data_IF_343195385673
#
_entry.id   IF_343195385673
#
_cell.length_a   1.000
_cell.length_b   1.000
_cell.length_c   1.000
_cell.angle_alpha   90.00
_cell.angle_beta   90.00
_cell.angle_gamma   90.00
#
_symmetry.space_group_name_H-M   'P 1'
#
loop_
_entity.id
_entity.type
_entity.pdbx_description
1 polymer ?
#
# COMPACT_ATOMS: atom_id res chain seq x y z
N UNK A 1 50.48 -14.56 -14.28
CA UNK A 1 50.34 -13.63 -13.27
C UNK A 1 49.39 -12.11 -13.42
N UNK A 2 49.86 -11.38 -14.65
CA UNK A 2 49.36 -10.05 -14.75
C UNK A 2 47.67 -10.36 -15.37
N UNK A 3 47.31 -10.99 -15.71
CA UNK A 3 45.92 -11.18 -16.13
C UNK A 3 44.80 -11.56 -14.80
N UNK A 4 45.20 -11.96 -13.36
CA UNK A 4 44.70 -12.29 -12.51
C UNK A 4 45.34 -10.85 -12.29
N UNK A 5 45.98 -10.16 -11.91
CA UNK A 5 46.50 -9.05 -11.18
C UNK A 5 45.28 -7.96 -11.67
N UNK A 6 45.08 -7.56 -13.67
CA UNK A 6 44.10 -6.81 -14.02
C UNK A 6 42.82 -7.27 -13.33
N UNK A 7 42.13 -8.10 -13.15
CA UNK A 7 40.85 -9.00 -12.98
C UNK A 7 40.34 -8.44 -11.48
N UNK A 8 41.51 -8.74 -10.72
CA UNK A 8 41.46 -8.31 -9.12
C UNK A 8 41.07 -6.84 -8.78
N UNK A 9 42.06 -6.38 -9.91
CA UNK A 9 42.17 -4.51 -9.88
C UNK A 9 40.71 -4.35 -10.15
N UNK A 10 39.93 -4.84 -11.23
CA UNK A 10 38.93 -4.39 -11.78
C UNK A 10 37.74 -4.98 -10.78
N UNK A 11 37.75 -5.75 -10.01
CA UNK A 11 36.56 -6.36 -8.97
C UNK A 11 36.85 -5.67 -7.89
N UNK A 12 37.72 -5.20 -7.66
CA UNK A 12 38.34 -4.10 -5.99
C UNK A 12 37.69 -2.73 -6.51
N UNK A 13 38.16 -2.39 -8.21
CA UNK A 13 37.49 -1.13 -7.80
C UNK A 13 35.74 -0.90 -8.27
N UNK A 14 35.29 -2.45 -9.11
CA UNK A 14 33.48 -2.25 -8.78
C UNK A 14 33.12 -2.49 -7.22
N UNK A 15 33.91 -3.13 -6.22
CA UNK A 15 33.26 -3.50 -5.08
C UNK A 15 33.81 -1.90 -4.57
N UNK A 16 35.01 -0.90 -4.60
CA UNK A 16 34.87 0.42 -4.38
C UNK A 16 33.74 1.73 -4.99
N UNK A 17 33.22 0.99 -5.90
CA UNK A 17 32.04 1.94 -6.39
C UNK A 17 30.92 1.65 -5.64
N UNK A 18 30.54 0.49 -5.40
CA UNK A 18 29.24 -0.19 -4.95
C UNK A 18 29.54 0.01 -3.64
N UNK A 19 30.48 0.14 -2.92
CA UNK A 19 30.77 0.02 -0.90
C UNK A 19 30.26 1.30 -0.40
N UNK A 20 29.56 2.73 -1.34
CA UNK A 20 29.02 3.79 -0.32
C UNK A 20 27.48 3.54 -0.10
N UNK A 21 27.19 2.43 -1.30
CA UNK A 21 25.59 2.02 -1.18
C UNK A 21 25.20 0.54 -0.27
N UNK A 22 26.39 0.03 0.36
CA UNK A 22 26.69 -1.25 0.53
C UNK A 22 26.12 -0.76 1.84
N UNK A 23 27.15 0.06 1.97
CA UNK A 23 27.64 0.48 3.83
C UNK A 23 25.79 1.39 4.41
N UNK A 24 25.61 2.16 3.55
CA UNK A 24 24.17 2.34 3.58
C UNK A 24 23.23 1.72 3.69
N UNK A 25 22.90 0.53 2.99
CA UNK A 25 21.92 -0.38 2.66
C UNK A 25 22.32 -1.01 4.04
N UNK A 26 23.64 -1.59 4.63
CA UNK A 26 23.86 -2.42 5.82
C UNK A 26 23.77 -1.89 7.46
N UNK A 27 24.05 -0.62 6.81
CA UNK A 27 23.85 0.27 8.77
C UNK A 27 22.28 0.40 8.52
N UNK A 28 21.57 0.76 7.29
CA UNK A 28 20.02 1.64 7.95
C UNK A 28 19.17 0.43 7.22
N UNK A 29 19.03 -0.19 6.66
CA UNK A 29 18.27 -1.52 6.49
C UNK A 29 18.51 -3.25 6.90
N UNK A 30 19.65 -3.44 6.71
CA UNK A 30 20.26 -4.79 6.95
C UNK A 30 20.21 -4.80 8.44
N UNK A 31 20.95 -4.17 9.12
CA UNK A 31 21.53 -4.01 10.93
C UNK A 31 20.21 -3.85 11.12
N UNK A 32 18.85 -3.13 11.30
CA UNK A 32 17.66 -2.80 12.04
C UNK A 32 16.54 -4.16 11.47
N UNK A 33 16.78 -4.57 10.65
CA UNK A 33 15.95 -5.39 10.18
C UNK A 33 16.73 -6.87 10.85
N UNK A 34 17.61 -7.12 11.00
CA UNK A 34 18.59 -8.36 12.08
C UNK A 34 18.16 -7.81 13.00
N UNK A 35 18.17 -7.03 14.04
CA UNK A 35 18.05 -6.33 15.06
C UNK A 35 16.76 -7.02 15.38
N UNK A 36 15.56 -5.74 14.77
CA UNK A 36 13.97 -6.46 14.87
C UNK A 36 13.83 -7.85 15.21
N UNK A 37 14.11 -8.79 13.69
CA UNK A 37 14.21 -10.73 13.86
C UNK A 37 14.64 -10.83 15.32
N UNK A 38 16.08 -10.58 16.20
CA UNK A 38 16.30 -10.83 17.17
C UNK A 38 15.64 -10.53 18.64
N UNK A 39 15.44 -9.21 18.23
CA UNK A 39 14.45 -8.46 19.57
C UNK A 39 12.85 -9.14 19.58
N UNK A 40 12.32 -9.59 18.31
CA UNK A 40 11.14 -10.32 18.17
C UNK A 40 11.00 -11.81 19.57
N UNK A 41 12.60 -12.24 19.51
CA UNK A 41 12.25 -13.17 20.81
C UNK A 41 12.35 -12.76 22.21
N UNK A 42 12.38 -11.52 22.33
CA UNK A 42 12.73 -11.11 23.73
C UNK A 42 11.93 -10.13 24.29
N UNK A 43 11.86 -10.63 25.47
CA UNK A 43 10.56 -9.25 26.33
C UNK A 43 11.86 -8.24 26.65
N UNK A 44 11.35 -7.12 26.27
CA UNK A 44 12.33 -5.77 26.08
C UNK A 44 11.17 -4.77 25.90
N UNK A 45 11.55 -3.76 27.22
CA UNK A 45 10.76 -2.84 27.55
C UNK A 45 11.93 -1.44 27.13
N UNK A 46 11.91 -0.70 26.04
CA UNK A 46 12.73 0.19 26.54
C UNK A 46 13.53 0.89 27.44
N UNK A 47 12.27 1.10 27.83
CA UNK A 47 12.88 2.65 29.33
C UNK A 47 13.33 1.42 30.47
N UNK A 48 13.26 -0.21 30.46
CA UNK A 48 14.31 -0.43 31.18
C UNK A 48 15.66 -0.98 31.05
N UNK A 49 16.37 -0.25 29.95
CA UNK A 49 17.67 -0.11 29.16
C UNK A 49 18.08 -1.62 29.07
N UNK A 50 19.10 -1.58 27.97
CA UNK A 50 19.55 -2.62 26.98
C UNK A 50 19.67 -4.04 28.31
N UNK A 51 20.01 -3.43 29.26
CA UNK A 51 20.47 -4.99 30.24
C UNK A 51 19.29 -6.10 30.53
N UNK A 52 18.18 -5.34 30.11
CA UNK A 52 16.96 -6.27 31.01
C UNK A 52 16.37 -6.97 29.46
N UNK A 53 17.18 -7.07 28.44
CA UNK A 53 17.02 -7.79 27.79
C UNK A 53 16.72 -9.26 28.39
N UNK A 54 15.07 -9.95 28.16
CA UNK A 54 15.39 -11.09 28.03
C UNK A 54 15.06 -11.61 27.00
N UNK A 55 15.63 -13.21 26.95
CA UNK A 55 15.24 -14.35 25.90
C UNK A 55 13.71 -14.79 26.40
N UNK A 56 12.58 -15.02 25.49
CA UNK A 56 11.71 -15.40 25.56
C UNK A 56 10.67 -16.56 24.71
N UNK A 57 11.64 -16.70 23.55
CA UNK A 57 11.72 -17.77 22.51
C UNK A 57 10.60 -17.28 21.68
N UNK A 58 9.39 -17.65 21.51
CA UNK A 58 8.18 -17.98 21.03
C UNK A 58 6.88 -17.09 21.43
N UNK A 59 7.43 -16.69 22.92
CA UNK A 59 6.22 -16.56 23.74
C UNK A 59 5.83 -15.21 23.21
N UNK A 60 6.07 -14.28 22.71
CA UNK A 60 5.37 -13.00 21.67
C UNK A 60 4.35 -13.20 20.65
N UNK A 61 5.07 -14.39 20.30
CA UNK A 61 4.12 -14.77 18.79
C UNK A 61 3.00 -15.83 19.50
N UNK A 62 2.79 -16.18 20.36
CA UNK A 62 1.99 -16.90 21.16
C UNK A 62 0.92 -16.00 21.87
N UNK A 63 1.37 -14.92 22.49
CA UNK A 63 0.57 -13.80 23.20
C UNK A 63 -0.25 -13.03 21.68
N UNK A 64 0.68 -12.72 21.01
CA UNK A 64 -0.17 -11.99 19.48
C UNK A 64 -1.08 -12.78 18.99
N UNK A 65 -1.45 -14.19 18.84
CA UNK A 65 -2.55 -14.87 18.40
C UNK A 65 -3.59 -15.13 19.57
N UNK A 66 -3.35 -14.37 20.73
CA UNK A 66 -4.64 -14.41 21.86
C UNK A 66 -4.79 -12.61 22.16
N UNK A 67 -4.10 -11.82 21.46
CA UNK A 67 -4.08 -10.40 20.99
C UNK A 67 -5.18 -10.26 20.50
N UNK A 68 -6.74 -9.51 20.96
CA UNK A 68 -8.07 -9.41 20.18
C UNK A 68 -7.25 -8.18 19.55
N UNK A 69 -6.53 -7.15 19.99
CA UNK A 69 -6.15 -5.90 18.98
C UNK A 69 -5.38 -6.05 18.06
N UNK A 70 -4.72 -7.06 18.51
CA UNK A 70 -3.29 -7.39 16.70
C UNK A 70 -4.37 -8.15 15.98
N UNK A 71 -5.39 -8.99 16.91
CA UNK A 71 -6.02 -10.09 15.68
C UNK A 71 -6.92 -9.48 14.91
N UNK A 72 -7.52 -8.25 15.33
CA UNK A 72 -8.36 -7.05 14.59
C UNK A 72 -7.82 -6.30 13.68
N UNK A 73 -6.37 -6.16 14.36
CA UNK A 73 -5.34 -5.10 12.74
C UNK A 73 -5.21 -6.06 12.13
N UNK A 74 -5.09 -7.15 11.97
CA UNK A 74 -4.68 -8.38 11.25
C UNK A 74 -5.70 -8.20 9.68
N UNK A 75 -7.01 -8.47 10.60
CA UNK A 75 -8.23 -8.58 10.21
C UNK A 75 -8.52 -7.25 9.35
N UNK A 76 -8.53 -6.30 9.95
CA UNK A 76 -8.90 -5.28 9.35
C UNK A 76 -7.84 -4.46 8.05
N UNK A 77 -6.93 -4.74 8.43
CA UNK A 77 -5.42 -4.83 7.31
C UNK A 77 -6.00 -5.55 5.91
N UNK A 78 -6.05 -7.02 6.22
CA UNK A 78 -6.76 -7.49 4.69
C UNK A 78 -7.86 -6.66 4.53
N UNK A 79 -9.27 -6.48 5.55
CA UNK A 79 -10.47 -5.50 4.71
C UNK A 79 -9.24 -4.73 4.33
N UNK A 80 -8.66 -3.87 4.43
CA UNK A 80 -8.31 -2.52 3.70
C UNK A 80 -7.59 -2.86 2.56
N UNK A 81 -6.52 -4.16 2.56
CA UNK A 81 -6.24 -4.64 1.13
C UNK A 81 -7.06 -5.06 0.00
N UNK A 82 -8.02 -5.38 0.51
CA UNK A 82 -9.25 -6.88 -0.20
C UNK A 82 -10.01 -5.45 -0.92
N UNK A 83 -10.02 -4.40 -0.61
CA UNK A 83 -11.53 -3.38 -0.76
C UNK A 83 -10.64 -2.69 -1.57
N UNK A 84 -9.61 -2.17 -0.93
CA UNK A 84 -8.87 -0.85 -1.87
C UNK A 84 -8.52 -1.23 -3.29
N UNK A 85 -7.19 -2.45 -2.62
CA UNK A 85 -6.69 -2.95 -4.08
C UNK A 85 -6.90 -2.81 -5.48
N UNK A 86 -8.18 -3.50 -5.61
CA UNK A 86 -8.88 -4.00 -6.49
C UNK A 86 -9.62 -2.47 -7.22
N UNK A 87 -10.40 -1.94 -6.25
CA UNK A 87 -10.98 -1.11 -6.91
C UNK A 87 -10.11 0.42 -7.11
N UNK A 88 -8.88 0.56 -6.51
CA UNK A 88 -8.43 1.84 -7.19
C UNK A 88 -7.58 1.46 -8.46
N UNK A 89 -7.52 -0.13 -8.44
CA UNK A 89 -6.73 -0.49 -10.03
C UNK A 89 -7.33 0.33 -10.79
N UNK A 90 -9.38 -0.59 -10.86
CA UNK A 90 -10.25 -0.51 -11.84
C UNK A 90 -10.99 0.81 -12.18
N UNK A 91 -10.17 1.37 -11.21
CA UNK A 91 -10.84 2.56 -11.13
C UNK A 91 -9.38 3.38 -12.23
N UNK A 92 -8.86 3.74 -11.79
CA UNK A 92 -6.88 4.31 -12.42
C UNK A 92 -7.22 3.65 -14.01
N UNK A 93 -7.35 2.10 -14.25
CA UNK A 93 -7.68 1.79 -15.85
C UNK A 93 -8.27 2.35 -16.57
N UNK A 94 -9.77 2.31 -15.79
CA UNK A 94 -10.73 3.01 -16.83
C UNK A 94 -9.95 4.15 -16.85
N UNK A 95 -9.79 5.03 -16.12
CA UNK A 95 -9.53 6.65 -16.03
C UNK A 95 -8.28 6.71 -17.13
N UNK A 96 -7.46 5.90 -16.95
CA UNK A 96 -5.95 5.96 -18.06
C UNK A 96 -6.78 5.37 -18.97
N UNK A 97 -7.20 4.41 -19.37
CA UNK A 97 -7.94 4.21 -21.09
C UNK A 97 -8.99 5.29 -21.56
N UNK A 98 -9.80 6.31 -20.59
CA UNK A 98 -10.45 6.99 -21.04
C UNK A 98 -9.63 8.16 -21.16
N UNK A 99 -8.30 8.70 -20.69
CA UNK A 99 -7.23 9.72 -21.13
C UNK A 99 -6.30 9.34 -21.69
N UNK A 100 -6.63 8.29 -22.62
CA UNK A 100 -5.54 7.80 -23.74
C UNK A 100 -6.41 8.49 -24.82
N UNK A 101 -7.45 8.30 -24.67
CA UNK A 101 -8.65 8.52 -26.14
C UNK A 101 -8.38 10.07 -26.47
N UNK A 102 -7.72 10.30 -27.90
CA UNK A 102 -7.76 11.25 -28.52
C UNK A 102 -8.80 12.42 -27.95
N UNK A 103 -9.84 12.17 -28.32
CA UNK A 103 -11.10 12.62 -27.91
C UNK A 103 -11.61 13.54 -26.86
N UNK A 104 -10.32 13.13 -25.73
CA UNK A 104 -10.31 14.23 -24.47
C UNK A 104 -9.32 15.59 -24.22
N UNK A 105 -10.21 16.32 -24.56
CA UNK A 105 -9.53 17.66 -24.05
C UNK A 105 -8.62 17.76 -22.44
N UNK A 106 -8.24 18.63 -22.77
CA UNK A 106 -7.68 19.17 -21.32
C UNK A 106 -6.21 17.76 -20.74
N UNK A 107 -6.11 16.61 -21.17
CA UNK A 107 -5.11 15.83 -20.70
C UNK A 107 -4.39 15.81 -19.29
N UNK A 108 -3.95 17.09 -19.81
CA UNK A 108 -2.31 17.42 -18.78
C UNK A 108 -3.05 17.96 -17.34
N UNK A 109 -4.27 18.90 -17.69
CA UNK A 109 -4.72 19.26 -16.26
C UNK A 109 -4.72 18.34 -15.85
N UNK A 110 -6.12 17.57 -16.08
CA UNK A 110 -6.57 16.11 -15.75
C UNK A 110 -5.93 15.30 -14.92
N UNK A 111 -4.60 15.24 -15.84
CA UNK A 111 -3.66 14.41 -14.99
C UNK A 111 -3.27 14.87 -13.66
N UNK A 112 -2.93 16.06 -13.75
CA UNK A 112 -2.40 16.49 -12.73
C UNK A 112 -3.15 16.86 -11.49
N UNK A 113 -4.17 16.95 -11.71
CA UNK A 113 -5.86 16.86 -10.63
C UNK A 113 -5.81 15.90 -10.28
N UNK A 114 -5.45 14.40 -10.53
CA UNK A 114 -5.37 13.17 -10.28
C UNK A 114 -4.22 13.06 -9.66
N UNK A 115 -3.20 13.72 -10.36
CA UNK A 115 -1.59 12.86 -9.39
C UNK A 115 -1.53 14.24 -8.11
N UNK A 116 -1.73 14.84 -7.80
CA UNK A 116 -1.36 15.87 -6.75
C UNK A 116 -2.06 15.57 -5.43
N UNK A 117 -2.83 14.49 -5.38
CA UNK A 117 -3.02 14.15 -4.08
C UNK A 117 -2.20 13.20 -3.51
N UNK A 118 -1.21 12.60 -4.39
CA UNK A 118 -0.41 11.21 -4.40
C UNK A 118 0.41 11.78 -3.87
N UNK A 119 0.76 13.11 -4.55
CA UNK A 119 2.62 13.79 -4.15
C UNK A 119 2.06 14.85 -3.33
N UNK A 120 1.15 14.73 -2.49
CA UNK A 120 1.00 15.63 -1.43
C UNK A 120 0.73 15.04 -0.11
N UNK A 121 0.92 16.12 0.96
CA UNK A 121 1.34 15.46 2.53
C UNK A 121 -0.08 14.83 2.95
N UNK A 122 0.16 13.33 3.21
CA UNK A 122 -0.99 12.60 3.26
C UNK A 122 -1.00 12.84 5.17
N UNK A 123 -0.72 13.08 5.87
CA UNK A 123 -1.39 13.63 6.83
C UNK A 123 -2.18 14.43 7.00
N UNK A 124 -1.87 15.62 5.76
CA UNK A 124 -2.96 16.97 5.93
C UNK A 124 -3.68 16.78 5.02
N UNK A 125 -3.92 15.77 4.13
CA UNK A 125 -5.15 15.12 3.49
C UNK A 125 -5.91 14.28 4.05
N UNK A 126 -5.58 13.82 4.87
CA UNK A 126 -5.72 12.95 5.90
C UNK A 126 -6.70 13.60 7.05
N UNK A 127 -6.13 14.78 7.45
CA UNK A 127 -6.92 16.11 8.36
C UNK A 127 -8.17 16.55 7.62
N UNK A 128 -7.79 16.32 6.22
CA UNK A 128 -8.88 16.98 5.42
C UNK A 128 -10.26 16.13 5.54
N UNK A 129 -10.18 15.34 5.60
CA UNK A 129 -10.65 14.04 4.84
C UNK A 129 -11.48 13.89 6.38
N UNK A 130 -11.04 13.56 7.33
CA UNK A 130 -11.46 13.75 8.74
C UNK A 130 -12.37 14.94 8.94
N UNK A 131 -12.24 16.00 8.38
CA UNK A 131 -13.30 17.25 8.97
C UNK A 131 -14.09 17.05 7.72
N UNK A 132 -14.32 16.52 6.88
CA UNK A 132 -15.33 15.66 5.50
C UNK A 132 -16.34 15.29 6.37
N UNK A 133 -15.79 14.16 7.03
CA UNK A 133 -16.20 13.23 7.36
C UNK A 133 -17.38 13.13 9.09
N UNK A 134 -16.98 14.21 9.78
CA UNK A 134 -17.31 15.12 10.44
C UNK A 134 -19.08 14.61 11.01
N UNK A 135 -19.23 14.85 12.16
CA UNK A 135 -21.22 14.49 12.23
C UNK A 135 -21.61 16.14 11.40
N UNK A 136 -20.83 16.80 11.76
CA UNK A 136 -21.09 18.48 10.96
C UNK A 136 -20.33 18.80 9.86
N UNK A 137 -19.72 17.58 9.22
CA UNK A 137 -18.95 17.58 8.06
C UNK A 137 -19.72 17.43 6.47
N UNK A 138 -19.27 18.13 5.61
CA UNK A 138 -19.57 18.23 4.25
C UNK A 138 -20.55 16.97 3.72
N UNK A 139 -19.96 15.78 4.07
CA UNK A 139 -20.49 14.69 3.80
C UNK A 139 -21.35 14.65 4.33
N UNK A 140 -21.87 14.74 5.48
CA UNK A 140 -23.05 14.54 6.18
C UNK A 140 -24.05 15.63 5.82
N UNK A 141 -23.84 16.62 5.23
CA UNK A 141 -24.02 17.82 4.89
C UNK A 141 -24.81 17.55 3.61
N UNK A 142 -24.14 17.30 2.96
CA UNK A 142 -24.93 16.65 1.19
C UNK A 142 -25.66 15.85 1.36
N UNK A 143 -25.45 14.29 2.31
CA UNK A 143 -26.19 13.17 2.94
C UNK A 143 -27.79 13.75 3.50
N UNK A 144 -28.08 14.75 4.14
CA UNK A 144 -29.15 15.41 4.70
C UNK A 144 -29.80 16.10 3.83
N UNK A 145 -28.76 17.53 2.98
CA UNK A 145 -29.86 18.43 2.26
C UNK A 145 -29.82 17.68 0.32
N UNK A 146 -29.08 17.30 0.17
CA UNK A 146 -29.29 16.42 -1.47
C UNK A 146 -29.99 14.87 -0.80
N UNK A 147 -29.67 14.02 -0.26
CA UNK A 147 -30.44 12.77 -0.63
C UNK A 147 -31.14 12.81 0.91
N UNK A 148 -31.87 13.83 1.67
CA UNK A 148 -33.13 13.94 2.37
C UNK A 148 -33.05 13.02 3.45
N UNK A 149 -31.60 12.82 4.00
CA UNK A 149 -31.22 11.52 4.84
C UNK A 149 -31.70 12.36 6.12
N UNK A 150 -32.55 11.74 7.29
CA UNK A 150 -33.30 12.19 8.39
C UNK A 150 -32.43 12.45 9.26
N UNK A 151 -30.76 12.15 9.17
CA UNK A 151 -29.53 12.43 10.34
C UNK A 151 -28.51 11.86 9.54
N UNK A 152 -27.32 12.90 9.82
CA UNK A 152 -26.21 12.56 9.18
C UNK A 152 -25.83 11.67 9.79
N UNK A 153 -24.48 10.70 9.19
CA UNK A 153 -24.14 9.47 9.83
C UNK A 153 -22.66 9.71 10.67
N UNK A 154 -22.70 8.70 11.93
CA UNK A 154 -21.50 8.68 12.73
C UNK A 154 -20.38 8.12 12.36
N UNK A 155 -20.08 8.09 10.86
CA UNK A 155 -18.48 7.76 10.53
C UNK A 155 -17.63 7.08 11.07
N UNK A 156 -16.97 7.78 12.21
CA UNK A 156 -16.01 7.04 12.80
C UNK A 156 -16.41 6.80 14.41
N UNK A 157 -17.27 6.99 14.77
CA UNK A 157 -18.11 6.31 15.85
C UNK A 157 -18.75 5.17 15.39
N UNK A 158 -19.30 4.41 14.20
CA UNK A 158 -19.89 3.32 14.16
C UNK A 158 -19.24 2.39 13.81
N UNK A 159 -18.88 1.39 14.33
CA UNK A 159 -18.43 -0.11 14.03
C UNK A 159 -18.07 -0.10 12.60
N UNK A 160 -19.52 -0.14 12.22
CA UNK A 160 -19.55 -0.60 10.42
C UNK A 160 -19.00 0.09 9.53
N UNK A 161 -18.85 1.25 9.97
CA UNK A 161 -19.04 2.96 8.90
C UNK A 161 -17.45 3.29 9.06
N UNK A 162 -16.68 2.97 9.92
CA UNK A 162 -15.42 3.42 10.42
C UNK A 162 -14.21 3.83 9.73
N UNK A 163 -14.31 2.13 8.23
CA UNK A 163 -13.71 1.66 7.40
C UNK A 163 -13.75 2.84 6.30
N UNK A 164 -14.82 2.77 5.56
CA UNK A 164 -15.19 3.37 4.95
C UNK A 164 -14.32 4.82 4.18
N UNK A 165 -14.46 5.77 5.55
CA UNK A 165 -13.82 7.41 5.14
C UNK A 165 -12.36 7.07 4.71
N UNK A 166 -11.43 5.85 5.56
CA UNK A 166 -10.09 5.38 5.22
C UNK A 166 -9.76 4.75 3.50
N UNK A 167 -10.92 4.05 3.40
CA UNK A 167 -10.88 2.51 2.35
C UNK A 167 -10.78 4.45 0.91
N UNK A 168 -11.62 5.14 1.39
CA UNK A 168 -12.26 5.68 0.12
C UNK A 168 -11.30 7.24 0.11
N UNK A 169 -10.28 7.47 1.17
CA UNK A 169 -8.81 8.43 1.21
C UNK A 169 -7.96 7.69 0.90
N UNK A 170 -7.81 6.31 1.07
CA UNK A 170 -6.77 5.40 0.32
C UNK A 170 -6.68 5.44 -1.22
N UNK A 171 -8.28 4.73 -1.65
CA UNK A 171 -8.53 4.94 -3.04
C UNK A 171 -8.28 6.09 -3.50
N UNK A 172 -8.50 7.54 -3.67
CA UNK A 172 -8.43 8.88 -4.08
C UNK A 172 -7.17 9.44 -3.98
N UNK A 173 -6.47 8.84 -2.90
CA UNK A 173 -4.86 9.10 -3.10
C UNK A 173 -4.03 8.61 -3.81
N UNK A 174 -4.15 7.22 -4.18
CA UNK A 174 -3.46 6.53 -5.01
C UNK A 174 -3.78 6.62 -6.33
N UNK A 175 -4.62 6.37 -6.89
CA UNK A 175 -5.42 6.26 -8.18
C UNK A 175 -4.60 7.22 -9.35
N UNK A 176 -3.62 8.36 -8.48
CA UNK A 176 -3.13 9.52 -9.60
C UNK A 176 -1.95 8.74 -9.68
N UNK A 177 -1.00 8.25 -9.04
CA UNK A 177 0.07 7.15 -9.26
C UNK A 177 -0.07 6.01 -10.19
N UNK A 178 -1.16 4.88 -9.97
CA UNK A 178 -2.04 4.01 -10.91
C UNK A 178 -2.13 4.78 -12.21
N UNK A 179 -2.94 5.56 -12.28
CA UNK A 179 -3.52 6.17 -13.93
C UNK A 179 -2.06 6.78 -14.22
N UNK A 180 -1.16 7.15 -13.73
CA UNK A 180 0.09 7.14 -14.90
C UNK A 180 1.00 6.35 -15.15
N UNK A 181 1.08 5.33 -14.29
CA UNK A 181 1.96 3.94 -14.96
C UNK A 181 1.21 3.58 -15.46
N UNK A 182 -0.18 3.42 -15.39
CA UNK A 182 -1.41 2.46 -16.90
C UNK A 182 -1.03 3.81 -18.00
N UNK A 183 -1.60 4.60 -18.53
CA UNK A 183 -1.30 5.24 -19.28
C UNK A 183 0.56 5.45 -19.95
N UNK A 184 1.45 4.83 -19.48
CA UNK A 184 2.45 4.98 -19.90
C UNK A 184 2.75 3.33 -20.44
N UNK A 185 1.93 2.45 -19.93
CA UNK A 185 1.90 1.30 -20.68
C UNK A 185 1.26 1.38 -22.16
N UNK A 186 -0.23 1.88 -21.66
CA UNK A 186 -1.42 1.84 -22.72
C UNK A 186 -0.65 2.76 -23.94
N UNK A 187 0.37 3.81 -24.17
CA UNK A 187 1.25 4.46 -24.52
C UNK A 187 2.36 3.33 -25.67
N UNK A 188 2.59 2.37 -24.49
CA UNK A 188 3.26 1.22 -25.48
C UNK A 188 2.46 0.06 -26.18
N UNK A 189 2.10 0.11 -26.34
CA UNK A 189 0.66 -1.00 -26.94
C UNK A 189 1.06 -0.14 -28.41
N UNK A 190 1.40 -1.17 -29.95
CA UNK A 190 1.42 -0.82 -31.24
C UNK A 190 -0.31 -0.92 -32.04
N UNK A 191 0.34 0.48 -32.71
CA UNK A 191 -0.96 1.29 -32.87
C UNK A 191 -1.83 -0.24 -33.80
N UNK A 192 -0.77 -0.52 -34.60
CA UNK A 192 -0.81 -1.82 -35.89
C UNK A 192 -1.84 -3.24 -35.52
N UNK A 193 -2.10 -3.47 -33.81
CA UNK A 193 -2.62 -4.57 -33.41
C UNK A 193 -4.17 -3.91 -33.03
N UNK A 194 -4.28 -2.40 -33.32
CA UNK A 194 -5.83 -1.93 -32.99
C UNK A 194 -5.97 -1.42 -34.75
N UNK A 195 -5.39 -1.33 -35.75
CA UNK A 195 -5.65 -1.00 -36.93
C UNK A 195 -5.81 -2.36 -37.72
N UNK A 196 -5.38 -3.54 -37.36
CA UNK A 196 -5.95 -5.15 -37.52
C UNK A 196 -7.07 -5.07 -37.39
N UNK A 197 -7.26 -4.71 -36.15
CA UNK A 197 -8.49 -5.09 -35.13
C UNK A 197 -9.65 -4.59 -35.40
N UNK A 198 -9.41 -3.17 -36.58
CA UNK A 198 -10.40 -2.16 -36.85
C UNK A 198 -10.99 -2.88 -38.21
N UNK A 199 -10.19 -3.17 -39.23
CA UNK A 199 -10.26 -4.07 -40.03
C UNK A 199 -11.40 -5.31 -39.76
N UNK A 200 -11.07 -6.15 -39.13
CA UNK A 200 -11.99 -7.24 -38.43
C UNK A 200 -12.97 -7.05 -37.50
N UNK A 201 -13.43 -5.38 -37.79
CA UNK A 201 -14.79 -5.17 -37.40
C UNK A 201 -15.02 -5.06 -36.03
N UNK A 202 -14.12 -5.57 -35.47
CA UNK A 202 -13.75 -5.88 -33.91
C UNK A 202 -14.16 -4.50 -32.71
N UNK A 203 -15.21 -4.97 -31.84
CA UNK A 203 -15.77 -3.77 -31.50
C UNK A 203 -14.37 -3.46 -30.03
N UNK A 204 -14.58 -1.73 -29.72
CA UNK A 204 -13.90 -1.23 -28.65
C UNK A 204 -13.94 -2.03 -27.85
N UNK A 205 -14.97 -2.68 -27.15
CA UNK A 205 -14.99 -3.73 -25.96
C UNK A 205 -14.10 -5.10 -26.24
N UNK A 206 -14.26 -5.71 -27.65
CA UNK A 206 -13.36 -6.77 -28.37
C UNK A 206 -11.75 -6.20 -28.10
N UNK A 207 -11.76 -4.96 -28.67
CA UNK A 207 -10.11 -4.11 -28.87
C UNK A 207 -9.63 -4.23 -27.27
N UNK A 208 -10.69 -3.86 -26.22
CA UNK A 208 -10.34 -3.74 -25.10
C UNK A 208 -9.98 -5.42 -23.96
N UNK A 209 -10.60 -6.15 -24.52
CA UNK A 209 -10.61 -7.63 -23.43
C UNK A 209 -8.68 -8.96 -24.50
N UNK A 210 -8.88 -8.51 -25.61
CA UNK A 210 -8.24 -9.06 -26.66
C UNK A 210 -6.94 -8.51 -26.97
N UNK A 211 -6.50 -7.18 -26.82
CA UNK A 211 -5.66 -6.67 -27.56
C UNK A 211 -4.77 -5.71 -25.82
N UNK A 212 -6.07 -4.62 -25.56
CA UNK A 212 -5.88 -3.70 -24.36
C UNK A 212 -5.11 -4.26 -23.31
N UNK A 213 -5.82 -5.22 -22.46
CA UNK A 213 -6.05 -5.62 -21.23
C UNK A 213 -4.56 -6.61 -21.16
N UNK A 214 -4.52 -7.67 -22.04
CA UNK A 214 -3.32 -8.78 -22.31
C UNK A 214 -2.06 -8.07 -22.31
N UNK A 215 -1.92 -6.97 -23.14
CA UNK A 215 -0.30 -5.91 -23.06
C UNK A 215 -0.07 -5.12 -22.24
N UNK A 216 -1.22 -4.76 -21.57
CA UNK A 216 -0.91 -4.32 -19.79
C UNK A 216 -0.67 -5.26 -19.15
N UNK A 217 -1.45 -6.24 -19.15
CA UNK A 217 -1.31 -6.75 -18.04
C UNK A 217 0.02 -6.83 -16.90
N UNK A 218 1.14 -7.50 -17.81
CA UNK A 218 2.61 -7.61 -16.32
C UNK A 218 2.10 -5.86 -16.05
N UNK A 219 2.08 -4.60 -16.26
CA UNK A 219 1.77 -3.42 -15.56
C UNK A 219 0.48 -3.40 -14.40
N UNK A 220 -0.23 -4.32 -15.00
CA UNK A 220 -1.27 -4.60 -13.47
C UNK A 220 -0.68 -5.19 -12.60
N UNK A 221 -0.24 -6.52 -13.44
CA UNK A 221 0.21 -7.33 -12.43
C UNK A 221 1.23 -6.52 -10.95
N UNK A 222 2.24 -5.41 -11.79
CA UNK A 222 3.29 -4.76 -11.04
C UNK A 222 2.10 -3.92 -10.20
N UNK A 223 1.15 -3.00 -10.34
CA UNK A 223 0.67 -2.23 -9.47
C UNK A 223 -0.35 -2.88 -8.12
N UNK A 224 -1.10 -3.98 -8.86
CA UNK A 224 -1.36 -5.24 -8.03
C UNK A 224 -0.21 -5.16 -6.78
N UNK A 225 0.87 -5.62 -7.11
CA UNK A 225 1.90 -6.04 -5.95
C UNK A 225 2.21 -4.62 -5.27
N UNK A 226 2.71 -3.89 -5.62
CA UNK A 226 2.67 -2.45 -5.18
C UNK A 226 1.71 -2.09 -4.32
N UNK A 227 0.39 -2.06 -5.05
CA UNK A 227 -0.61 -1.75 -4.28
C UNK A 227 -0.89 -2.61 -2.43
N UNK A 228 -1.10 -3.85 -2.67
CA UNK A 228 -0.91 -4.99 -1.66
C UNK A 228 0.42 -4.40 -0.39
N UNK A 229 1.44 -4.33 -0.85
CA UNK A 229 2.26 -4.17 -0.07
C UNK A 229 2.11 -2.59 0.75
N UNK A 230 1.66 -1.76 0.18
CA UNK A 230 1.33 -0.34 0.88
C UNK A 230 0.13 -0.47 1.59
N UNK A 231 -0.63 -1.01 1.21
CA UNK A 231 -2.19 -1.03 1.42
C UNK A 231 -2.14 -2.16 2.84
N UNK A 232 -0.98 -2.93 3.11
CA UNK A 232 -0.71 -3.31 4.15
C UNK A 232 0.23 -2.56 5.38
N UNK A 233 0.88 -1.25 5.00
CA UNK A 233 1.47 -0.55 5.37
C UNK A 233 1.12 0.44 6.09
N UNK A 234 -0.45 0.63 5.83
CA UNK A 234 -1.60 1.95 5.85
C UNK A 234 -1.24 2.10 7.68
N UNK A 235 -0.86 3.07 8.05
CA UNK A 235 -0.35 3.95 9.33
C UNK A 235 -1.45 5.71 8.91
N UNK A 236 -0.99 6.40 7.97
CA UNK A 236 -1.07 7.74 8.30
C UNK A 236 -2.43 7.79 8.51
N UNK A 237 -3.09 7.22 6.88
CA UNK A 237 -4.61 7.69 7.53
C UNK A 237 -5.80 6.83 8.62
N UNK A 238 -5.49 5.77 8.70
CA UNK A 238 -5.66 5.27 10.64
C UNK A 238 -5.17 6.18 11.47
N UNK A 239 -4.47 6.53 11.53
CA UNK A 239 -3.96 7.30 13.09
C UNK A 239 -4.24 8.77 12.98
N UNK A 240 -4.17 9.32 12.04
CA UNK A 240 -5.25 10.65 11.81
C UNK A 240 -6.40 10.68 12.29
N UNK A 241 -7.07 9.89 11.09
CA UNK A 241 -8.70 9.68 10.55
C UNK A 241 -8.95 9.11 12.36
N UNK A 242 -8.66 8.51 13.13
CA UNK A 242 -8.89 7.74 14.12
C UNK A 242 -9.61 8.98 15.66
N UNK A 243 -11.18 8.31 16.00
CA UNK A 243 -11.66 9.40 16.31
C UNK A 243 -11.93 8.59 17.60
N UNK A 244 -11.95 8.51 18.92
CA UNK A 244 -12.04 8.19 20.47
C UNK A 244 -11.83 6.83 20.23
N UNK A 245 -11.90 5.85 21.26
CA UNK A 245 -11.94 4.60 21.44
C UNK A 245 -13.32 3.74 20.85
N UNK A 246 -12.91 3.97 19.60
CA UNK A 246 -13.94 2.62 18.78
C UNK A 246 -13.28 1.53 19.05
N UNK A 247 -12.57 1.13 20.23
CA UNK A 247 -12.17 -0.09 20.26
C UNK A 247 -11.01 -1.08 19.41
N UNK A 248 -10.03 -0.75 18.90
CA UNK A 248 -9.72 -1.38 17.82
C UNK A 248 -10.07 -1.48 16.54
N UNK A 249 -11.61 -1.02 16.31
CA UNK A 249 -12.52 -1.79 15.20
C UNK A 249 -12.15 -1.46 13.62
N UNK A 250 -10.98 -0.13 13.60
CA UNK A 250 -10.49 0.29 12.91
C UNK A 250 -9.07 0.07 12.54
N UNK A 251 -8.20 -0.52 13.48
CA UNK A 251 -7.07 -0.30 13.81
C UNK A 251 -6.35 -1.43 12.47
N UNK A 252 -4.97 -1.14 12.42
CA UNK A 252 -4.24 -1.50 11.82
C UNK A 252 -2.85 -2.86 12.21
N UNK A 253 -2.38 -3.22 11.48
CA UNK A 253 -1.25 -3.95 11.87
C UNK A 253 -0.15 -2.97 12.38
N UNK A 254 0.51 -1.90 11.67
CA UNK A 254 0.70 -1.12 11.60
C UNK A 254 0.88 -0.08 12.57
N UNK A 255 -0.03 0.15 13.33
CA UNK A 255 -1.06 0.81 14.41
C UNK A 255 -0.71 0.53 15.49
N UNK A 256 -0.69 -0.88 15.46
CA UNK A 256 -0.45 -1.62 16.38
C UNK A 256 1.40 -1.77 16.91
N UNK A 257 1.81 -2.00 16.22
CA UNK A 257 3.13 -1.85 16.02
C UNK A 257 3.90 -0.40 17.03
N UNK A 258 2.97 0.52 15.89
CA UNK A 258 3.53 1.75 16.68
C UNK A 258 3.01 1.87 17.85
N UNK A 259 1.44 1.35 18.09
CA UNK A 259 1.73 2.18 19.70
C UNK A 259 2.49 1.13 20.60
N UNK A 260 2.54 0.20 20.40
CA UNK A 260 2.79 -0.92 20.97
C UNK A 260 4.67 -0.53 21.62
N UNK A 261 5.37 -0.05 20.18
CA UNK A 261 6.69 0.45 20.48
C UNK A 261 7.06 1.59 20.83
N UNK A 262 6.12 2.38 20.43
CA UNK A 262 6.17 4.21 20.72
C UNK A 262 5.75 4.66 22.34
N UNK A 263 4.28 3.79 22.46
CA UNK A 263 3.23 4.66 23.63
C UNK A 263 3.63 3.61 24.62
N UNK A 264 3.89 2.35 24.43
CA UNK A 264 3.59 0.90 25.39
C UNK A 264 5.24 0.64 25.66
N UNK A 265 5.99 1.58 24.75
CA UNK A 265 8.03 0.82 25.05
C UNK A 265 7.91 -0.75 25.16
N UNK A 266 7.23 -1.19 24.51
CA UNK A 266 7.33 -2.91 24.63
C UNK A 266 7.83 -3.34 22.86
N UNK A 267 8.63 -3.00 23.14
CA UNK A 267 10.22 -3.37 21.64
C UNK A 267 10.35 -4.63 21.41
N UNK A 268 10.09 -5.64 22.31
CA UNK A 268 9.98 -7.20 21.78
C UNK A 268 8.93 -7.43 21.02
N UNK A 269 7.93 -7.34 21.67
CA UNK A 269 6.64 -7.54 21.10
C UNK A 269 5.97 -6.53 19.92
N UNK A 270 6.80 -5.21 19.93
CA UNK A 270 5.82 -4.81 18.72
C UNK A 270 6.99 -5.31 17.45
N UNK A 271 8.27 -5.85 17.95
CA UNK A 271 9.09 -6.39 16.95
C UNK A 271 8.91 -7.44 16.45
N UNK A 272 8.01 -7.98 17.69
CA UNK A 272 6.89 -9.70 16.70
C UNK A 272 5.94 -9.09 15.78
N UNK A 273 4.90 -8.45 16.25
CA UNK A 273 4.16 -7.81 15.38
C UNK A 273 4.38 -7.25 14.19
N UNK A 274 5.50 -6.44 14.06
CA UNK A 274 6.14 -5.94 12.63
C UNK A 274 7.22 -7.57 11.97
N UNK A 275 7.26 -8.54 12.44
CA UNK A 275 7.85 -9.59 11.56
C UNK A 275 6.74 -10.26 11.14
N UNK A 276 5.81 -10.38 12.07
CA UNK A 276 4.51 -11.37 11.80
C UNK A 276 4.04 -10.69 9.92
N UNK A 277 3.69 -8.90 9.98
CA UNK A 277 3.67 -8.58 9.32
C UNK A 277 4.62 -8.90 8.03
N UNK A 278 5.56 -8.64 8.09
CA UNK A 278 6.89 -9.07 6.97
C UNK A 278 6.68 -10.46 6.38
N UNK A 279 5.72 -11.18 7.46
CA UNK A 279 5.62 -12.68 6.96
C UNK A 279 4.39 -12.45 6.17
N UNK A 280 3.33 -11.79 6.65
CA UNK A 280 1.81 -11.80 5.54
C UNK A 280 2.28 -11.21 4.10
N UNK A 281 3.17 -10.32 4.38
CA UNK A 281 3.49 -9.62 2.88
C UNK A 281 4.22 -10.11 2.07
N UNK A 282 5.28 -11.07 2.52
CA UNK A 282 6.20 -12.03 1.84
C UNK A 282 4.41 -13.27 1.45
N UNK A 283 3.88 -14.03 1.84
CA UNK A 283 3.27 -14.97 1.52
C UNK A 283 2.32 -14.75 0.39
N UNK A 284 1.61 -13.03 1.57
CA UNK A 284 0.68 -12.43 -0.25
C UNK A 284 1.31 -11.94 -1.54
N UNK A 285 2.46 -11.65 -1.72
CA UNK A 285 3.49 -11.53 -2.73
C UNK A 285 3.78 -12.46 -3.30
N UNK A 286 3.79 -13.58 -3.04
CA UNK A 286 4.17 -15.19 -3.46
C UNK A 286 3.34 -15.78 -3.64
N UNK A 287 1.97 -15.66 -3.00
CA UNK A 287 0.87 -15.96 -3.94
C UNK A 287 0.47 -15.29 -5.16
N UNK A 288 0.46 -13.83 -5.21
CA UNK A 288 0.37 -13.13 -6.42
C UNK A 288 1.28 -13.69 -7.27
N UNK A 289 2.69 -13.52 -7.38
CA UNK A 289 3.99 -14.62 -8.67
C UNK A 289 3.31 -15.81 -8.74
N UNK A 290 2.79 -16.53 -7.85
CA UNK A 290 2.39 -17.51 -8.40
C UNK A 290 0.98 -17.63 -9.10
N UNK A 291 0.13 -16.77 -9.23
CA UNK A 291 -0.93 -16.48 -9.66
C UNK A 291 -0.82 -15.67 -10.94
N UNK A 292 0.42 -15.06 -11.66
CA UNK A 292 0.63 -14.32 -12.23
C UNK A 292 0.48 -15.15 -13.63
N UNK A 293 0.94 -15.90 -13.53
CA UNK A 293 1.49 -17.09 -14.79
C UNK A 293 0.05 -17.76 -15.48
N UNK A 294 -1.06 -17.82 -15.08
CA UNK A 294 -2.17 -18.11 -15.72
C UNK A 294 -3.16 -16.51 -16.10
N UNK A 295 -2.29 -15.38 -16.01
CA UNK A 295 -3.35 -14.20 -16.70
C UNK A 295 -2.40 -12.83 -17.38
N UNK A 296 -0.73 -13.20 -16.80
CA UNK A 296 -0.03 -12.04 -17.38
C UNK A 296 0.51 -13.02 -18.77
N UNK A 297 0.43 -12.08 -19.61
CA UNK A 297 1.00 -11.74 -20.94
C UNK A 297 2.54 -11.32 -21.19
N UNK A 298 3.62 -11.82 -21.39
CA UNK A 298 4.83 -10.55 -21.92
C UNK A 298 5.56 -10.92 -22.92
#
# INVERSE_FOLDING_TARGET
MIKRTKEMKETLTGYAFVAPALIVFTVLIAFPLIASILLSFTEWNFLSGIKNIKWVGLSNFANLLQDKRFVWGVKNTFIYAITTVPISIAIALVLAYVLNSDRVYGKKILRLCFFIPYISSAVALAAVFKAMFRENGAINMILTEIFRMSHGLSWFSDFSLNKIPIIIFVIWSHIGFELIVYMAALQNVPKSLYEAADLDGASSFKKFWNITFPMISPTTFYLVIVQFITCFKIFTAINVMNYGDTAYSNTSIVVEVYENAFTNYKFGYASAEALVLFAIIILVTAINFWGQKKWVHY
#
